data_IF_409142281624
#
_entry.id   IF_409142281624
#
_cell.length_a   1.000
_cell.length_b   1.000
_cell.length_c   1.000
_cell.angle_alpha   90.00
_cell.angle_beta   90.00
_cell.angle_gamma   90.00
#
_symmetry.space_group_name_H-M   'P 1'
#
loop_
_entity.id
_entity.type
_entity.pdbx_description
1 polymer ?
#
# COMPACT_ATOMS: atom_id res chain seq x y z
N UNK A 1 5.16 14.25 26.09
CA UNK A 1 5.83 13.57 24.53
C UNK A 1 6.77 14.04 24.49
N UNK A 2 7.92 13.62 24.13
CA UNK A 2 8.98 14.52 23.83
C UNK A 2 8.98 15.36 22.75
N UNK A 3 9.57 16.41 22.06
CA UNK A 3 9.08 17.75 21.08
C UNK A 3 9.79 16.64 20.05
N UNK A 4 9.16 16.90 18.80
CA UNK A 4 9.35 16.86 17.37
C UNK A 4 10.09 17.77 17.22
N UNK A 5 11.50 16.91 16.28
CA UNK A 5 12.52 17.52 15.29
C UNK A 5 11.73 18.74 14.40
N UNK A 6 12.69 19.98 14.69
CA UNK A 6 12.61 20.51 13.07
C UNK A 6 11.72 20.01 12.09
N UNK A 7 11.90 20.45 11.31
CA UNK A 7 11.37 19.74 10.08
C UNK A 7 12.62 19.96 9.07
N UNK A 8 13.59 20.73 9.94
CA UNK A 8 14.96 20.86 8.86
C UNK A 8 15.90 19.86 9.54
N UNK A 9 15.72 20.00 10.37
CA UNK A 9 16.39 19.03 10.65
C UNK A 9 16.52 17.66 9.91
N UNK A 10 17.46 17.17 9.33
CA UNK A 10 18.01 15.80 8.66
C UNK A 10 18.85 14.73 9.22
N UNK A 11 19.13 14.98 10.56
CA UNK A 11 19.58 13.87 11.10
C UNK A 11 18.85 12.87 11.18
N UNK A 12 19.73 11.47 10.71
CA UNK A 12 18.96 10.02 11.18
C UNK A 12 19.08 9.78 13.00
N UNK A 13 17.76 9.61 12.98
CA UNK A 13 17.66 8.80 14.35
C UNK A 13 18.29 7.06 14.64
N UNK A 14 19.14 7.10 15.45
CA UNK A 14 19.83 5.60 15.66
C UNK A 14 18.48 4.78 16.58
N UNK A 15 18.14 3.77 16.25
CA UNK A 15 17.09 3.32 16.63
C UNK A 15 18.36 1.40 17.75
N UNK A 16 19.14 1.29 17.02
CA UNK A 16 20.09 0.04 17.75
C UNK A 16 21.66 0.62 17.91
N UNK A 17 22.21 -0.34 19.04
CA UNK A 17 23.29 -0.58 19.27
C UNK A 17 23.98 -1.49 18.15
N UNK A 18 23.55 -2.62 18.34
CA UNK A 18 23.76 -3.35 16.83
C UNK A 18 23.94 -2.09 15.58
N UNK A 19 24.85 -2.66 14.91
CA UNK A 19 25.25 -2.19 14.02
C UNK A 19 24.59 -2.63 12.78
N UNK A 20 24.71 -4.23 12.78
CA UNK A 20 23.59 -5.16 11.46
C UNK A 20 22.22 -4.77 11.54
N UNK A 21 21.35 -4.00 12.59
CA UNK A 21 19.97 -4.09 13.23
C UNK A 21 19.78 -2.76 12.75
N UNK A 22 20.64 -1.78 13.26
CA UNK A 22 20.83 -0.29 12.57
C UNK A 22 21.19 0.01 11.13
N UNK A 23 21.56 -0.68 10.33
CA UNK A 23 21.89 -1.01 8.61
C UNK A 23 20.25 -1.46 8.44
N UNK A 24 20.13 -2.40 8.96
CA UNK A 24 18.42 -2.78 8.16
C UNK A 24 17.50 -2.04 8.90
N UNK A 25 17.32 -1.09 9.89
CA UNK A 25 16.54 -0.48 9.98
C UNK A 25 15.93 0.99 9.55
N UNK A 26 17.52 1.52 8.10
CA UNK A 26 17.49 2.31 7.77
C UNK A 26 16.66 2.20 5.97
N UNK A 27 15.84 2.71 5.51
CA UNK A 27 15.59 2.80 3.89
C UNK A 27 15.70 3.51 3.19
N UNK A 28 16.48 4.16 2.78
CA UNK A 28 16.82 4.58 1.82
C UNK A 28 15.52 4.63 0.32
N UNK A 29 15.04 5.96 -0.01
CA UNK A 29 13.23 5.86 -0.51
C UNK A 29 13.53 4.99 -1.79
N UNK A 30 14.51 4.61 -2.48
CA UNK A 30 14.28 3.77 -4.07
C UNK A 30 14.50 2.08 -3.85
N UNK A 31 14.40 2.09 -2.57
CA UNK A 31 14.41 -0.06 -2.00
C UNK A 31 13.08 0.02 -2.03
N UNK A 32 12.33 0.61 -1.86
CA UNK A 32 11.13 0.29 -1.67
C UNK A 32 10.31 -0.05 -3.51
N UNK A 33 10.52 0.84 -4.44
CA UNK A 33 9.95 0.39 -5.60
C UNK A 33 11.16 -0.62 -6.03
N UNK A 34 12.60 -0.83 -6.16
CA UNK A 34 13.38 -1.92 -6.61
C UNK A 34 13.82 -2.97 -5.44
N UNK A 35 12.27 -2.85 -4.58
CA UNK A 35 12.26 -4.27 -4.21
C UNK A 35 11.01 -4.71 -4.55
N UNK A 36 9.63 -4.01 -4.61
CA UNK A 36 8.16 -4.07 -4.58
C UNK A 36 7.88 -4.33 -6.03
N UNK A 37 8.50 -3.48 -7.13
CA UNK A 37 8.00 -3.31 -8.18
C UNK A 37 8.71 -4.78 -9.38
N UNK A 38 9.43 -5.92 -9.05
CA UNK A 38 9.43 -6.76 -9.24
C UNK A 38 8.67 -7.56 -8.99
N UNK A 39 8.44 -7.67 -7.63
CA UNK A 39 7.45 -8.59 -6.56
C UNK A 39 6.15 -8.84 -7.57
N UNK A 40 5.59 -7.43 -8.15
CA UNK A 40 4.61 -7.20 -8.21
C UNK A 40 4.64 -7.72 -9.81
N UNK A 41 5.76 -7.24 -10.54
CA UNK A 41 5.48 -7.98 -11.92
C UNK A 41 5.59 -9.75 -12.19
N UNK A 42 6.39 -10.25 -11.21
CA UNK A 42 6.09 -11.80 -11.03
C UNK A 42 4.67 -12.15 -10.72
N UNK A 43 4.40 -11.63 -9.81
CA UNK A 43 3.08 -11.67 -9.31
C UNK A 43 2.01 -11.33 -10.35
N UNK A 44 2.04 -10.75 -11.01
CA UNK A 44 1.17 -10.53 -12.71
C UNK A 44 1.81 -11.35 -13.57
N UNK A 45 2.70 -11.97 -13.61
CA UNK A 45 3.17 -13.38 -14.97
C UNK A 45 2.93 -14.28 -14.46
N UNK A 46 3.02 -14.52 -13.02
CA UNK A 46 2.14 -15.88 -12.50
C UNK A 46 0.67 -16.11 -12.46
N UNK A 47 -0.05 -15.13 -12.29
CA UNK A 47 -1.43 -14.91 -12.79
C UNK A 47 -1.69 -14.82 -14.05
N UNK A 48 -1.12 -14.26 -15.31
CA UNK A 48 -1.04 -13.97 -16.32
C UNK A 48 -1.09 -15.67 -16.88
N UNK A 49 -0.12 -16.53 -16.38
CA UNK A 49 -0.03 -17.97 -16.97
C UNK A 49 -1.05 -18.58 -16.68
N UNK A 50 -1.93 -18.61 -15.61
CA UNK A 50 -3.06 -19.09 -15.22
C UNK A 50 -3.79 -18.91 -16.42
N UNK A 51 -4.16 -17.89 -17.32
CA UNK A 51 -5.52 -17.94 -18.70
C UNK A 51 -5.38 -19.13 -19.30
N UNK A 52 -4.51 -20.12 -19.37
CA UNK A 52 -4.71 -21.04 -20.06
C UNK A 52 -5.18 -22.56 -19.89
N UNK A 53 -5.11 -21.92 -18.11
CA UNK A 53 -6.05 -23.14 -17.42
C UNK A 53 -7.54 -22.68 -17.65
N UNK A 54 -7.93 -21.11 -17.77
CA UNK A 54 -9.00 -20.76 -17.53
C UNK A 54 -10.16 -21.32 -18.90
N UNK A 55 -9.26 -20.74 -20.10
CA UNK A 55 -9.73 -20.96 -21.10
C UNK A 55 -8.97 -21.42 -22.72
N UNK A 56 -9.10 -22.87 -23.12
CA UNK A 56 -8.28 -22.76 -24.51
C UNK A 56 -8.56 -22.10 -25.68
N UNK A 57 -9.58 -21.25 -25.82
CA UNK A 57 -9.92 -20.36 -26.91
C UNK A 57 -8.87 -19.05 -26.95
N UNK A 58 -8.66 -19.53 -28.51
CA UNK A 58 -7.42 -18.12 -28.70
C UNK A 58 -8.12 -16.77 -28.73
N UNK A 59 -8.66 -16.88 -29.94
CA UNK A 59 -9.28 -15.26 -30.10
C UNK A 59 -9.94 -14.39 -29.90
N UNK A 60 -11.41 -14.84 -29.09
CA UNK A 60 -12.44 -13.79 -28.17
C UNK A 60 -11.55 -13.36 -26.92
N UNK A 61 -11.24 -14.46 -26.44
CA UNK A 61 -10.43 -14.48 -24.60
C UNK A 61 -9.63 -13.96 -24.34
N UNK A 62 -8.56 -13.32 -25.25
CA UNK A 62 -7.77 -12.85 -25.12
C UNK A 62 -8.19 -10.86 -24.71
N UNK A 63 -9.06 -10.46 -25.21
CA UNK A 63 -9.35 -9.05 -24.60
C UNK A 63 -10.39 -9.09 -23.57
N UNK A 64 -11.27 -10.15 -23.67
CA UNK A 64 -11.44 -10.74 -21.94
C UNK A 64 -10.63 -10.42 -20.85
N UNK A 65 -9.49 -11.37 -21.11
CA UNK A 65 -8.52 -11.52 -20.15
C UNK A 65 -7.85 -10.28 -19.82
N UNK A 66 -7.67 -9.59 -20.77
CA UNK A 66 -6.71 -8.49 -20.47
C UNK A 66 -7.74 -7.03 -19.81
N UNK A 67 -8.78 -7.31 -20.40
CA UNK A 67 -9.73 -6.07 -19.90
C UNK A 67 -10.51 -6.76 -18.46
N UNK A 68 -9.96 -7.71 -17.88
CA UNK A 68 -10.41 -7.98 -16.54
C UNK A 68 -9.09 -8.03 -15.81
N UNK A 69 -7.94 -8.09 -15.74
CA UNK A 69 -6.84 -8.17 -15.64
C UNK A 69 -6.72 -6.91 -15.31
N UNK A 70 -6.82 -5.79 -16.43
CA UNK A 70 -6.86 -4.27 -15.93
C UNK A 70 -7.93 -4.11 -14.99
N UNK A 71 -9.11 -4.54 -15.31
CA UNK A 71 -9.89 -4.20 -14.02
C UNK A 71 -9.56 -4.57 -12.93
N UNK A 72 -9.02 -5.49 -12.44
CA UNK A 72 -8.77 -6.59 -11.23
C UNK A 72 -7.35 -5.59 -10.45
N UNK A 73 -6.59 -5.17 -11.53
CA UNK A 73 -5.21 -4.84 -11.24
C UNK A 73 -5.43 -2.63 -10.64
N UNK A 74 -6.46 -2.49 -11.24
CA UNK A 74 -6.95 -0.76 -11.09
C UNK A 74 -7.37 -0.91 -9.77
N UNK A 75 -8.54 -1.83 -9.51
CA UNK A 75 -9.51 -2.52 -8.43
C UNK A 75 -8.52 -2.25 -6.88
N UNK A 76 -7.51 -3.03 -7.14
CA UNK A 76 -6.63 -3.03 -6.63
C UNK A 76 -5.51 -2.30 -5.97
N UNK A 77 -5.45 -1.44 -6.82
CA UNK A 77 -4.66 -0.27 -6.35
C UNK A 77 -5.58 0.72 -5.75
N UNK A 78 -6.58 0.82 -5.87
CA UNK A 78 -7.67 1.53 -5.41
C UNK A 78 -8.39 1.37 -3.79
N UNK A 79 -7.96 -0.19 -3.60
CA UNK A 79 -7.89 -0.71 -2.15
C UNK A 79 -6.87 -0.38 -2.11
N UNK A 80 -5.93 -0.14 -2.54
CA UNK A 80 -4.75 0.09 -1.21
C UNK A 80 -5.15 1.68 -1.03
N UNK A 81 -5.81 2.63 -1.15
CA UNK A 81 -6.27 3.75 -0.59
C UNK A 81 -6.62 3.36 0.61
N UNK A 82 -7.37 2.80 0.96
CA UNK A 82 -8.32 1.94 1.62
C UNK A 82 -7.64 1.69 3.28
N UNK A 83 -7.03 0.89 2.62
CA UNK A 83 -5.81 0.13 3.39
C UNK A 83 -4.85 1.35 3.76
N UNK A 84 -4.36 1.52 3.17
CA UNK A 84 -3.32 3.17 3.57
C UNK A 84 -4.39 3.72 4.76
N UNK A 85 -5.78 4.35 4.52
CA UNK A 85 -6.12 5.16 5.23
C UNK A 85 -6.20 4.25 6.52
N UNK A 86 -6.29 2.93 6.61
CA UNK A 86 -6.77 2.26 7.78
C UNK A 86 -5.82 2.27 8.75
N UNK A 87 -4.66 2.01 7.73
CA UNK A 87 -2.92 1.66 8.67
C UNK A 87 -2.99 2.73 9.50
N UNK A 88 -2.93 4.12 8.42
CA UNK A 88 -2.74 5.54 8.96
C UNK A 88 -2.92 5.59 10.09
N UNK A 89 -4.38 5.65 10.43
CA UNK A 89 -5.61 6.09 11.34
C UNK A 89 -5.73 4.91 12.55
N UNK A 90 -5.68 3.67 12.26
CA UNK A 90 -5.91 2.63 13.43
C UNK A 90 -5.01 2.10 13.28
N UNK A 91 -3.88 1.94 12.85
CA UNK A 91 -2.82 1.01 13.52
C UNK A 91 -1.21 2.35 13.32
N UNK A 92 -0.95 2.86 13.25
CA UNK A 92 0.15 3.84 12.84
C UNK A 92 -0.10 4.93 13.83
N UNK A 93 -1.75 5.53 14.23
CA UNK A 93 -1.79 6.07 15.29
C UNK A 93 -2.26 5.80 16.51
N UNK A 94 -2.83 4.49 16.53
CA UNK A 94 -2.68 3.72 17.80
C UNK A 94 -1.65 3.39 18.39
N UNK A 95 -1.54 3.84 19.63
CA UNK A 95 -0.57 3.34 20.30
C UNK A 95 -1.01 2.56 21.31
N UNK A 96 -0.31 1.45 21.08
CA UNK A 96 -0.82 0.08 22.20
C UNK A 96 -0.47 0.69 23.51
N UNK A 97 -1.10 -0.46 24.66
CA UNK A 97 -0.78 -0.74 25.55
C UNK A 97 0.46 -1.16 26.00
N UNK A 98 1.76 -0.77 26.97
CA UNK A 98 2.44 -1.74 27.86
C UNK A 98 3.64 -1.34 26.80
N UNK A 99 5.07 -1.52 26.96
CA UNK A 99 6.28 -1.17 26.50
C UNK A 99 6.70 -1.69 25.15
N UNK A 100 5.86 -3.00 25.05
CA UNK A 100 6.42 -3.68 23.49
C UNK A 100 5.63 -2.71 22.97
N UNK A 101 4.39 -2.45 22.99
CA UNK A 101 3.29 -1.72 22.17
C UNK A 101 3.97 -0.39 21.49
N UNK A 102 4.58 0.36 22.36
CA UNK A 102 4.44 1.70 22.54
C UNK A 102 6.32 1.74 21.51
N UNK A 103 6.99 0.50 22.01
CA UNK A 103 8.19 0.15 21.54
C UNK A 103 7.79 0.11 19.49
N UNK A 104 6.97 -0.53 19.15
CA UNK A 104 6.24 -1.15 18.25
C UNK A 104 5.67 0.04 17.25
N UNK A 105 4.98 0.49 18.19
CA UNK A 105 4.33 1.67 17.56
C UNK A 105 5.70 3.02 17.30
N UNK A 106 6.51 3.66 17.97
CA UNK A 106 7.50 4.49 17.81
C UNK A 106 8.37 3.77 16.77
N UNK A 107 8.50 2.37 15.91
CA UNK A 107 9.80 2.17 15.04
C UNK A 107 8.81 1.58 13.76
N UNK A 108 7.63 1.76 13.59
CA UNK A 108 6.44 1.75 12.70
C UNK A 108 6.17 3.01 12.05
N UNK A 109 5.86 4.27 13.17
CA UNK A 109 5.09 5.56 12.47
C UNK A 109 5.87 6.55 13.53
N UNK A 110 5.78 6.41 15.01
CA UNK A 110 6.03 7.33 15.81
C UNK A 110 7.47 8.04 15.54
N UNK A 111 8.57 7.18 15.23
CA UNK A 111 9.79 7.88 14.70
C UNK A 111 9.70 8.93 13.64
N UNK A 112 8.67 8.59 13.11
CA UNK A 112 8.44 9.61 11.60
C UNK A 112 8.04 10.62 12.07
N UNK A 113 7.01 10.83 13.22
CA UNK A 113 6.24 11.47 13.83
C UNK A 113 7.26 12.83 14.29
N UNK A 114 8.29 12.13 15.08
CA UNK A 114 9.50 12.47 15.70
C UNK A 114 10.40 13.33 15.13
N UNK A 115 10.75 12.65 13.70
CA UNK A 115 11.89 12.97 12.77
C UNK A 115 11.66 13.28 11.41
N UNK A 116 10.08 13.75 11.42
CA UNK A 116 9.79 14.01 9.78
C UNK A 116 10.78 14.59 8.84
N UNK A 117 12.16 15.12 9.24
CA UNK A 117 13.15 15.18 7.87
C UNK A 117 14.23 13.97 8.04
N UNK A 118 14.08 13.03 8.66
CA UNK A 118 15.10 11.53 8.51
C UNK A 118 14.92 11.00 7.11
N UNK A 119 15.51 11.43 6.29
CA UNK A 119 15.15 10.76 5.03
C UNK A 119 15.23 9.26 5.15
N UNK A 120 16.20 8.70 5.62
CA UNK A 120 16.30 7.28 6.20
C UNK A 120 15.22 6.15 6.88
N UNK A 121 14.27 7.01 7.27
CA UNK A 121 13.01 6.68 8.07
C UNK A 121 12.04 6.98 7.70
N UNK A 122 11.51 7.67 6.60
CA UNK A 122 10.49 8.49 5.79
C UNK A 122 9.43 6.90 5.31
N UNK A 123 10.43 6.02 4.51
CA UNK A 123 9.65 4.71 4.13
C UNK A 123 10.00 3.92 4.77
N UNK A 124 9.23 2.73 4.69
CA UNK A 124 9.39 1.92 5.45
C UNK A 124 9.84 0.64 4.92
N UNK A 125 11.13 0.22 5.56
CA UNK A 125 11.86 -0.90 5.50
C UNK A 125 11.48 -2.21 4.50
N UNK A 126 11.75 -2.87 3.70
CA UNK A 126 11.87 -3.75 2.89
C UNK A 126 11.53 -5.12 3.64
N UNK A 127 12.66 -5.10 4.54
CA UNK A 127 12.89 -5.89 5.25
C UNK A 127 11.50 -6.55 6.33
N UNK A 128 10.98 -5.07 6.78
CA UNK A 128 9.91 -5.29 7.39
C UNK A 128 8.20 -5.47 6.95
N UNK A 129 8.64 -4.49 5.68
CA UNK A 129 7.61 -4.90 5.08
C UNK A 129 7.34 -6.46 4.76
N UNK A 130 8.13 -7.02 4.13
CA UNK A 130 7.99 -8.48 4.00
C UNK A 130 6.87 -9.27 4.14
N UNK A 131 6.91 -9.35 5.87
CA UNK A 131 6.00 -10.17 6.51
C UNK A 131 4.48 -9.66 6.05
N UNK A 132 4.20 -8.63 5.97
CA UNK A 132 3.02 -7.79 5.91
C UNK A 132 3.19 -8.20 4.45
N UNK A 133 3.54 -7.59 3.35
CA UNK A 133 3.00 -7.69 1.84
C UNK A 133 2.58 -9.61 1.52
N UNK A 134 3.93 -10.51 2.02
CA UNK A 134 3.63 -11.83 1.90
C UNK A 134 2.16 -12.60 2.67
N UNK A 135 2.19 -11.97 3.95
CA UNK A 135 0.65 -11.88 4.37
C UNK A 135 -0.45 -11.50 3.42
N UNK A 136 -0.49 -10.36 2.90
CA UNK A 136 -1.98 -10.21 2.09
C UNK A 136 -1.60 -10.80 0.70
N UNK A 137 -0.81 -10.79 0.26
CA UNK A 137 -0.81 -11.80 -0.89
C UNK A 137 -0.85 -13.24 -0.40
N UNK A 138 -1.12 -13.78 0.59
CA UNK A 138 -1.93 -15.43 0.89
C UNK A 138 -3.04 -15.21 0.96
N UNK A 139 -3.71 -13.95 2.19
CA UNK A 139 -4.79 -13.77 2.40
C UNK A 139 -5.26 -13.34 1.33
N UNK A 140 -5.15 -12.51 0.13
CA UNK A 140 -6.47 -12.40 -1.34
C UNK A 140 -6.07 -13.50 -2.28
N UNK A 141 -4.65 -14.41 -2.03
CA UNK A 141 -5.13 -15.61 -2.56
C UNK A 141 -6.51 -16.70 -2.17
N UNK A 142 -6.07 -16.61 -0.64
CA UNK A 142 -7.12 -17.32 0.26
C UNK A 142 -8.51 -17.17 0.26
N UNK A 143 -8.83 -16.34 0.19
CA UNK A 143 -10.37 -15.51 -0.16
C UNK A 143 -10.55 -15.16 -0.88
N UNK A 144 -10.21 -15.26 -2.11
CA UNK A 144 -10.30 -15.34 -4.05
C UNK A 144 -10.58 -16.91 -4.35
N UNK A 145 -10.00 -17.77 -3.24
CA UNK A 145 -10.36 -19.24 -3.87
C UNK A 145 -11.59 -19.35 -3.25
N UNK A 146 -11.28 -19.01 -1.54
CA UNK A 146 -12.98 -19.04 -1.09
C UNK A 146 -14.28 -18.57 -1.70
N UNK A 147 -14.04 -17.43 -2.44
CA UNK A 147 -15.37 -16.89 -3.17
C UNK A 147 -15.33 -17.62 -4.24
N UNK A 148 -14.41 -17.72 -5.22
CA UNK A 148 -14.62 -18.41 -6.49
C UNK A 148 -15.15 -19.98 -6.45
N UNK A 149 -14.57 -20.69 -5.67
CA UNK A 149 -15.48 -21.78 -4.93
C UNK A 149 -16.67 -21.78 -4.73
N UNK A 150 -16.72 -21.27 -3.83
CA UNK A 150 -18.48 -21.03 -3.01
C UNK A 150 -19.44 -20.56 -4.56
N UNK A 151 -19.34 -19.07 -5.06
CA UNK A 151 -19.93 -19.11 -6.21
C UNK A 151 -19.94 -20.10 -7.23
N UNK A 152 -18.67 -20.61 -7.59
CA UNK A 152 -19.18 -22.01 -8.27
C UNK A 152 -20.08 -22.83 -7.95
N UNK A 153 -20.10 -23.56 -6.62
CA UNK A 153 -20.78 -24.36 -5.84
C UNK A 153 -22.45 -23.97 -5.57
N UNK A 154 -22.53 -22.51 -5.33
CA UNK A 154 -23.81 -22.25 -5.63
C UNK A 154 -24.64 -21.77 -6.71
N UNK A 155 -23.70 -21.21 -8.03
CA UNK A 155 -24.10 -21.66 -9.44
C UNK A 155 -24.44 -22.88 -9.50
N UNK A 156 -23.85 -24.09 -9.70
CA UNK A 156 -23.84 -25.65 -9.98
C UNK A 156 -24.78 -26.50 -8.86
N UNK A 157 -25.62 -25.57 -7.89
CA UNK A 157 -25.99 -26.62 -7.10
C UNK A 157 -26.93 -27.68 -7.54
N UNK A 158 -26.82 -28.32 -8.39
CA UNK A 158 -27.56 -29.35 -9.09
C UNK A 158 -26.54 -29.87 -10.53
N UNK A 159 -25.51 -29.97 -10.28
CA UNK A 159 -24.71 -30.32 -11.36
C UNK A 159 -23.08 -31.25 -10.27
N UNK A 160 -23.00 -32.26 -10.79
CA UNK A 160 -22.04 -32.75 -10.36
C UNK A 160 -20.56 -32.05 -11.19
N UNK A 161 -19.41 -31.07 -10.24
CA UNK A 161 -18.52 -30.80 -10.36
C UNK A 161 -17.20 -31.65 -11.04
N UNK A 162 -17.02 -31.67 -11.84
CA UNK A 162 -16.07 -32.32 -12.32
C UNK A 162 -14.58 -31.91 -12.17
N UNK A 163 -13.62 -32.64 -12.09
CA UNK A 163 -12.25 -32.09 -11.56
C UNK A 163 -11.70 -30.73 -12.14
N UNK A 164 -12.00 -31.15 -13.84
CA UNK A 164 -11.92 -29.95 -14.82
C UNK A 164 -12.14 -28.86 -14.59
N UNK A 165 -13.36 -28.74 -14.10
CA UNK A 165 -14.38 -27.02 -13.68
C UNK A 165 -13.70 -26.47 -12.58
N UNK A 166 -13.16 -27.79 -11.53
CA UNK A 166 -12.75 -27.40 -10.22
C UNK A 166 -11.54 -26.39 -10.66
N UNK A 167 -10.75 -26.74 -11.37
CA UNK A 167 -9.01 -26.43 -11.76
C UNK A 167 -9.31 -24.87 -12.62
N UNK A 168 -10.68 -24.85 -13.74
CA UNK A 168 -10.90 -23.70 -14.20
C UNK A 168 -10.78 -22.43 -12.96
N UNK A 169 -12.00 -22.96 -11.86
CA UNK A 169 -12.26 -22.18 -10.86
C UNK A 169 -11.13 -21.26 -10.22
N UNK A 170 -10.16 -22.95 -9.73
CA UNK A 170 -8.73 -22.59 -9.28
C UNK A 170 -8.11 -21.37 -9.95
N UNK A 171 -7.89 -21.43 -11.13
CA UNK A 171 -7.19 -21.02 -11.84
C UNK A 171 -7.25 -19.27 -12.06
N UNK A 172 -8.88 -18.90 -12.40
CA UNK A 172 -9.46 -18.16 -12.06
C UNK A 172 -9.35 -17.27 -11.28
N UNK A 173 -9.52 -17.72 -9.62
CA UNK A 173 -9.12 -17.28 -8.77
C UNK A 173 -7.77 -17.22 -8.48
N UNK A 174 -6.67 -17.45 -8.82
CA UNK A 174 -5.44 -17.23 -8.21
C UNK A 174 -5.23 -15.83 -9.51
N UNK A 175 -5.79 -16.15 -10.61
CA UNK A 175 -5.39 -14.77 -11.88
C UNK A 175 -5.84 -13.73 -11.14
N UNK A 176 -7.68 -13.32 -10.60
CA UNK A 176 -7.98 -12.81 -9.94
C UNK A 176 -6.92 -12.00 -8.53
N UNK A 177 -6.49 -13.23 -8.28
CA UNK A 177 -5.61 -12.86 -6.59
C UNK A 177 -4.37 -11.77 -7.29
N UNK A 178 -4.02 -12.18 -8.08
CA UNK A 178 -2.33 -11.83 -8.66
C UNK A 178 -2.08 -10.63 -8.90
N UNK A 179 -3.48 -10.63 -9.94
CA UNK A 179 -3.68 -8.96 -10.49
C UNK A 179 -4.23 -7.75 -9.41
N UNK A 180 -5.17 -8.25 -8.41
CA UNK A 180 -5.21 -7.21 -7.15
C UNK A 180 -4.45 -7.09 -6.69
N UNK A 181 -4.04 -8.48 -6.24
CA UNK A 181 -2.64 -8.18 -5.15
C UNK A 181 -1.29 -6.85 -5.56
N UNK A 182 -1.02 -7.57 -7.21
CA UNK A 182 -0.04 -6.51 -7.68
C UNK A 182 -0.70 -4.95 -7.78
N UNK A 183 -2.01 -4.90 -8.48
CA UNK A 183 -2.55 -3.15 -7.58
C UNK A 183 -2.14 -3.09 -6.56
N UNK A 184 -3.07 -3.78 -5.59
CA UNK A 184 -2.41 -2.99 -4.51
C UNK A 184 -0.90 -2.75 -3.77
N UNK A 185 -0.21 -3.74 -4.22
CA UNK A 185 1.51 -3.48 -3.78
C UNK A 185 1.97 -1.90 -4.57
N UNK A 186 1.47 -1.71 -5.85
CA UNK A 186 2.08 -0.92 -6.65
C UNK A 186 1.43 0.23 -6.02
N UNK A 187 0.35 0.48 -5.40
CA UNK A 187 -0.22 1.46 -4.40
C UNK A 187 0.50 1.51 -3.48
N UNK A 188 0.89 0.19 -2.78
CA UNK A 188 2.03 1.09 -1.62
C UNK A 188 2.70 1.34 -1.89
N UNK A 189 3.78 0.89 -3.42
CA UNK A 189 5.15 1.68 -3.81
C UNK A 189 4.27 3.44 -4.38
N UNK A 190 3.40 3.84 -4.90
CA UNK A 190 3.28 5.00 -4.97
C UNK A 190 2.75 5.34 -3.54
N UNK A 191 2.48 5.37 -3.16
CA UNK A 191 2.10 5.80 -1.41
C UNK A 191 3.43 6.36 -1.12
N UNK A 192 4.41 5.27 -0.58
CA UNK A 192 5.51 5.30 0.44
C UNK A 192 6.30 6.48 -0.58
N UNK A 193 6.76 6.33 -2.12
CA UNK A 193 7.52 7.59 -3.22
C UNK A 193 6.84 8.82 -2.60
N UNK A 194 5.52 8.76 -2.91
CA UNK A 194 4.77 10.43 -2.70
C UNK A 194 4.60 11.18 -1.13
N UNK A 195 4.60 9.89 -0.25
CA UNK A 195 5.02 10.60 0.92
C UNK A 195 6.20 10.91 1.39
N UNK A 196 7.45 10.35 0.67
CA UNK A 196 8.57 10.52 0.52
C UNK A 196 8.81 12.31 0.14
N UNK A 197 8.33 12.46 -1.10
CA UNK A 197 8.39 13.43 -1.81
C UNK A 197 7.33 14.61 -1.17
N UNK A 198 6.62 14.63 -0.37
CA UNK A 198 5.78 15.53 0.66
C UNK A 198 6.63 16.05 1.41
N UNK A 199 7.72 15.58 2.36
CA UNK A 199 8.49 15.38 2.92
C UNK A 199 10.15 16.26 2.57
N UNK A 200 10.31 15.78 1.37
CA UNK A 200 11.85 15.95 0.88
C UNK A 200 11.76 17.66 -0.49
N UNK A 201 11.33 17.38 -1.35
CA UNK A 201 10.74 18.34 -2.42
C UNK A 201 10.21 19.90 -1.70
N UNK A 202 10.85 20.50 -2.09
CA UNK A 202 10.25 21.73 -2.21
C UNK A 202 9.14 22.14 -2.63
N UNK A 203 8.40 23.34 -2.25
CA UNK A 203 7.09 24.07 -2.61
C UNK A 203 6.85 23.89 -4.19
N UNK A 204 8.39 24.43 -4.85
CA UNK A 204 8.16 24.94 -5.92
C UNK A 204 8.25 23.79 -6.91
N UNK A 205 8.95 22.60 -6.42
CA UNK A 205 9.19 21.65 -7.49
C UNK A 205 8.12 20.77 -7.72
N UNK A 206 7.22 20.56 -6.22
CA UNK A 206 6.00 19.58 -6.27
C UNK A 206 4.86 20.76 -7.32
N UNK A 207 4.70 22.02 -7.18
CA UNK A 207 3.28 23.18 -8.09
C UNK A 207 4.12 23.08 -9.37
N UNK A 208 5.28 22.89 -9.76
CA UNK A 208 5.40 22.47 -11.21
C UNK A 208 4.92 20.79 -11.59
N UNK A 209 5.47 20.41 -11.08
CA UNK A 209 4.39 18.67 -11.17
C UNK A 209 3.03 18.78 -11.10
N UNK A 210 2.72 19.00 -10.06
CA UNK A 210 1.16 19.81 -10.32
C UNK A 210 0.82 20.22 -11.57
N UNK A 211 0.97 21.23 -11.90
CA UNK A 211 1.13 21.60 -13.07
C UNK A 211 1.47 20.96 -14.94
N UNK A 212 2.20 20.02 -14.42
CA UNK A 212 2.88 19.15 -15.73
C UNK A 212 1.59 18.01 -15.65
N UNK A 213 1.60 17.20 -14.97
CA UNK A 213 0.85 16.05 -14.77
C UNK A 213 -0.90 16.45 -13.84
N UNK A 214 -1.30 17.53 -13.60
CA UNK A 214 -2.45 17.46 -13.23
C UNK A 214 -2.80 17.14 -11.77
N UNK A 215 -1.74 17.05 -10.86
CA UNK A 215 -1.84 16.25 -9.67
C UNK A 215 -1.97 17.79 -8.57
N UNK A 216 -2.07 17.09 -7.47
CA UNK A 216 -2.17 17.81 -6.15
C UNK A 216 -1.15 18.12 -5.17
N UNK A 217 0.19 17.61 -5.33
CA UNK A 217 1.30 17.01 -4.13
C UNK A 217 1.63 18.71 -2.80
N UNK A 218 1.44 19.69 -3.78
CA UNK A 218 1.67 20.95 -3.49
C UNK A 218 0.61 20.73 -2.30
N UNK A 219 -1.07 20.57 -2.16
CA UNK A 219 -1.73 21.09 -1.40
C UNK A 219 -1.44 19.30 -0.33
N UNK A 220 -1.22 18.42 -0.98
CA UNK A 220 -1.25 17.21 -0.18
C UNK A 220 -0.41 17.56 1.10
N UNK A 221 1.13 17.89 0.28
CA UNK A 221 2.29 18.39 1.44
C UNK A 221 1.62 19.30 2.63
N UNK A 222 0.81 20.44 2.10
CA UNK A 222 0.58 21.27 3.29
C UNK A 222 -0.03 21.08 4.48
N UNK A 223 -1.13 19.99 3.77
CA UNK A 223 -2.27 19.23 4.97
C UNK A 223 -1.42 18.12 5.44
N UNK A 224 -0.49 17.54 5.16
CA UNK A 224 0.57 16.59 5.42
C UNK A 224 1.45 16.94 6.96
N UNK A 225 1.89 18.23 6.36
CA UNK A 225 2.65 19.00 7.81
C UNK A 225 2.17 19.27 8.22
N UNK A 226 0.84 19.49 8.64
CA UNK A 226 0.09 19.92 9.56
C UNK A 226 -0.55 18.75 10.20
N UNK A 227 -1.15 17.83 9.28
CA UNK A 227 -1.07 16.65 10.54
C UNK A 227 0.82 16.58 11.23
N UNK A 228 1.54 16.39 10.91
CA UNK A 228 2.40 16.76 11.75
C UNK A 228 2.74 17.43 12.77
N UNK A 229 2.60 18.70 12.15
CA UNK A 229 2.59 19.64 13.82
C UNK A 229 1.96 20.41 13.99
N UNK A 230 0.29 20.47 13.93
CA UNK A 230 -0.51 20.76 14.07
C UNK A 230 -1.85 20.05 15.02
N UNK A 231 -2.02 18.94 13.87
CA UNK A 231 -3.15 17.83 14.50
C UNK A 231 -2.94 16.69 13.71
N UNK A 232 -2.56 15.83 14.67
CA UNK A 232 -1.92 14.11 14.29
C UNK A 232 -3.58 13.46 14.15
N UNK A 233 -4.58 13.73 14.42
CA UNK A 233 -6.02 13.08 14.45
C UNK A 233 -6.61 13.09 13.18
N UNK A 234 -6.24 14.17 12.42
CA UNK A 234 -6.46 14.69 11.07
C UNK A 234 -5.79 14.41 10.12
N UNK A 235 -6.44 14.52 9.08
CA UNK A 235 -6.00 13.83 7.57
C UNK A 235 -4.75 13.26 7.39
N UNK A 236 -5.47 12.01 7.42
CA UNK A 236 -4.08 10.62 7.48
C UNK A 236 -4.35 10.06 5.93
N UNK A 237 -5.13 10.42 4.94
CA UNK A 237 -5.28 9.88 3.46
C UNK A 237 -4.36 10.57 2.97
N UNK A 238 -3.31 10.11 2.61
CA UNK A 238 -1.75 10.54 1.33
C UNK A 238 -2.42 10.33 0.23
N UNK A 239 -2.42 8.92 -0.54
CA UNK A 239 -2.68 8.71 -1.35
C UNK A 239 -4.20 8.99 -1.80
N UNK A 240 -5.09 9.42 -0.93
CA UNK A 240 -6.74 9.57 -1.23
C UNK A 240 -7.23 10.55 0.00
N UNK A 241 -7.68 11.59 0.00
CA UNK A 241 -8.03 12.73 0.52
C UNK A 241 -9.62 11.97 0.86
N UNK A 242 -10.10 11.41 0.03
CA UNK A 242 -11.65 10.85 -0.18
C UNK A 242 -12.04 10.60 1.43
N UNK A 243 -11.06 9.61 2.29
CA UNK A 243 -11.22 9.02 3.46
C UNK A 243 -11.82 9.80 4.14
N UNK A 244 -10.73 11.48 4.37
CA UNK A 244 -10.67 11.85 5.33
C UNK A 244 -12.14 12.74 5.12
N UNK A 245 -12.62 13.08 3.71
CA UNK A 245 -14.03 13.39 3.66
C UNK A 245 -15.15 12.96 4.53
N UNK A 246 -15.21 11.49 3.85
CA UNK A 246 -16.02 10.73 4.30
C UNK A 246 -16.49 10.55 5.68
N UNK A 247 -15.26 10.33 6.37
CA UNK A 247 -14.89 10.04 7.87
C UNK A 247 -14.96 11.07 8.94
N UNK A 248 -15.34 12.52 8.07
CA UNK A 248 -15.11 13.62 8.87
C UNK A 248 -14.03 13.63 9.37
N UNK A 249 -12.39 13.58 9.22
CA UNK A 249 -11.21 13.41 9.54
C UNK A 249 -10.40 14.82 8.87
N UNK A 250 -10.91 15.57 8.07
CA UNK A 250 -10.22 16.51 7.26
C UNK A 250 -9.60 17.46 8.12
N UNK A 251 -8.55 18.39 8.06
CA UNK A 251 -8.34 20.07 9.26
C UNK A 251 -9.91 20.66 8.86
N UNK A 252 -10.04 21.46 9.48
CA UNK A 252 -11.08 22.62 9.27
C UNK A 252 -10.27 24.04 8.09
N UNK A 253 -11.33 24.24 7.74
CA UNK A 253 -10.80 25.10 6.48
C UNK A 253 -10.21 26.01 7.33
N UNK A 254 -8.94 26.78 7.62
CA UNK A 254 -8.69 28.10 8.01
C UNK A 254 -9.33 28.86 6.90
N UNK A 255 -10.15 29.32 6.91
CA UNK A 255 -10.80 30.86 6.22
C UNK A 255 -10.12 31.92 6.36
#
# INVERSE_FOLDING_TARGET
KPPTRSYDDRSSLRFFQNATLEFFSKSPWYLVPATWVPVALVSIADGWSEREGISKRDDVVGYVFVSFALFTFVAGYAAWSVMEYGFHRFVFHRIPSGRLGAQIHFLTHGCHHKAPGDTLRLTFPPAAAAPVVFFFQFAFRAVAMATFEGIARLVLLNRTFDESALERVRCAAFFFASFFFSGCLLGYVAYDCTHFALHVADGATLRLVDRLFGTSLARKKSKHLRHHFVDHARAFGISSERWDRLLRTEHACVS
#
